data_IF_541928986779
#
_entry.id   IF_541928986779
#
_cell.length_a   1.000
_cell.length_b   1.000
_cell.length_c   1.000
_cell.angle_alpha   90.00
_cell.angle_beta   90.00
_cell.angle_gamma   90.00
#
_symmetry.space_group_name_H-M   'P 1'
#
loop_
_entity.id
_entity.type
_entity.pdbx_description
1 polymer ?
#
# COMPACT_ATOMS: atom_id res chain seq x y z
N UNK A 1 20.91 31.77 -44.71
CA UNK A 1 21.95 30.90 -45.00
C UNK A 1 22.94 32.42 -44.70
N UNK A 2 23.79 32.53 -43.97
CA UNK A 2 25.12 31.16 -43.67
C UNK A 2 24.65 30.98 -41.78
N UNK A 3 24.22 29.82 -41.46
CA UNK A 3 25.06 28.83 -40.89
C UNK A 3 26.76 28.92 -40.70
N UNK A 4 27.16 29.11 -40.05
CA UNK A 4 28.69 28.53 -39.50
C UNK A 4 28.54 27.38 -38.36
N UNK A 5 29.58 26.50 -38.10
CA UNK A 5 29.68 25.31 -37.58
C UNK A 5 30.18 25.40 -35.84
N UNK A 6 30.49 24.23 -35.28
CA UNK A 6 30.94 24.75 -34.40
C UNK A 6 30.95 22.92 -33.74
N UNK A 7 31.72 22.31 -34.16
CA UNK A 7 32.24 21.20 -33.87
C UNK A 7 33.09 21.23 -32.25
N UNK A 8 32.56 20.60 -31.12
CA UNK A 8 33.39 20.72 -29.79
C UNK A 8 33.25 18.77 -29.87
N UNK A 9 34.88 18.29 -30.06
CA UNK A 9 35.58 16.86 -29.48
C UNK A 9 35.90 17.48 -28.67
N UNK A 10 35.48 16.30 -27.75
CA UNK A 10 36.49 15.88 -26.04
C UNK A 10 36.14 14.72 -25.74
N UNK A 11 37.63 13.66 -26.46
CA UNK A 11 38.19 12.76 -25.85
C UNK A 11 39.42 12.72 -25.61
N UNK A 12 39.84 12.33 -24.39
CA UNK A 12 39.68 11.15 -23.61
C UNK A 12 40.33 11.51 -22.09
N UNK A 13 40.16 10.41 -21.17
CA UNK A 13 41.45 10.21 -19.79
C UNK A 13 40.47 9.25 -19.09
N UNK A 14 40.94 8.18 -19.54
CA UNK A 14 41.37 7.11 -19.25
C UNK A 14 41.94 7.39 -17.50
N UNK A 15 41.29 6.88 -16.27
CA UNK A 15 41.52 5.91 -15.53
C UNK A 15 40.77 4.79 -15.23
N UNK A 16 40.79 3.61 -15.76
CA UNK A 16 39.44 2.61 -15.05
C UNK A 16 40.35 1.53 -14.48
N UNK A 17 40.22 1.59 -12.55
CA UNK A 17 40.54 -0.01 -12.37
C UNK A 17 40.76 -0.86 -12.85
N UNK A 18 42.15 -2.37 -12.56
CA UNK A 18 41.75 -3.75 -13.52
C UNK A 18 40.91 -4.38 -12.88
N UNK A 19 40.61 -5.21 -13.72
CA UNK A 19 39.75 -6.64 -13.24
C UNK A 19 40.11 -8.11 -13.36
N UNK A 20 41.06 -7.78 -12.30
CA UNK A 20 42.14 -8.98 -11.73
C UNK A 20 41.39 -9.60 -10.39
N UNK A 21 40.51 -9.36 -9.74
CA UNK A 21 40.37 -9.64 -8.79
C UNK A 21 39.23 -10.79 -7.98
N UNK A 22 38.42 -11.49 -9.35
CA UNK A 22 36.97 -11.80 -9.25
C UNK A 22 36.63 -12.31 -10.28
N UNK A 23 37.62 -13.97 -10.17
CA UNK A 23 37.32 -14.72 -10.98
C UNK A 23 38.07 -16.30 -10.17
N UNK A 24 37.04 -16.59 -9.10
CA UNK A 24 36.88 -18.16 -9.43
C UNK A 24 35.70 -18.71 -8.12
N UNK A 25 35.44 -19.60 -8.32
CA UNK A 25 34.32 -20.34 -8.01
C UNK A 25 32.96 -20.72 -7.95
N UNK A 26 32.42 -20.33 -8.82
CA UNK A 26 30.68 -20.87 -8.91
C UNK A 26 31.03 -23.11 -9.15
N UNK A 27 30.85 -23.73 -8.45
CA UNK A 27 30.84 -24.97 -8.64
C UNK A 27 29.29 -25.19 -7.48
N UNK A 28 28.55 -25.92 -8.22
CA UNK A 28 27.23 -26.15 -7.65
C UNK A 28 27.42 -27.71 -6.61
N UNK A 29 27.15 -27.54 -5.82
CA UNK A 29 26.63 -28.97 -4.97
C UNK A 29 25.42 -29.13 -4.22
N UNK A 30 25.01 -30.18 -5.49
CA UNK A 30 23.74 -30.90 -5.37
C UNK A 30 24.26 -31.73 -3.43
N UNK A 31 23.32 -31.31 -2.54
CA UNK A 31 23.60 -32.70 -1.59
C UNK A 31 22.73 -33.30 -0.99
N UNK A 32 22.07 -34.13 -2.09
CA UNK A 32 21.10 -35.17 -1.48
C UNK A 32 21.89 -36.08 -0.46
N UNK A 33 21.48 -35.87 1.00
CA UNK A 33 21.80 -37.26 1.90
C UNK A 33 20.40 -37.67 2.23
N UNK A 34 20.60 -38.49 1.91
CA UNK A 34 19.87 -40.36 2.45
C UNK A 34 20.56 -40.55 3.25
N UNK A 35 20.06 -40.80 4.69
CA UNK A 35 20.61 -41.66 5.57
C UNK A 35 19.09 -42.14 6.28
N UNK A 36 18.82 -43.52 6.22
CA UNK A 36 17.93 -44.21 6.13
C UNK A 36 18.42 -45.55 7.68
N UNK A 37 17.30 -45.99 7.75
CA UNK A 37 18.11 -47.12 9.11
C UNK A 37 18.03 -46.30 10.29
N UNK A 38 16.88 -47.04 11.77
CA UNK A 38 16.59 -48.61 11.94
C UNK A 38 15.50 -48.04 12.65
N UNK A 39 14.55 -49.27 12.74
CA UNK A 39 13.75 -50.29 13.68
C UNK A 39 13.39 -49.95 15.29
N UNK A 40 12.14 -49.64 15.17
CA UNK A 40 10.60 -50.63 15.90
C UNK A 40 10.99 -51.21 17.17
N UNK A 41 10.66 -50.95 18.21
CA UNK A 41 8.77 -51.52 18.25
C UNK A 41 7.92 -51.18 19.02
N UNK A 42 6.51 -51.24 18.72
CA UNK A 42 5.68 -51.61 18.88
C UNK A 42 5.18 -51.56 20.49
N UNK A 43 3.89 -51.05 21.03
CA UNK A 43 3.10 -50.93 21.83
C UNK A 43 1.78 -50.31 21.65
N UNK A 44 0.98 -50.88 21.46
CA UNK A 44 -0.47 -51.05 21.28
C UNK A 44 -0.82 -50.01 22.76
N UNK A 45 -1.85 -49.06 22.16
CA UNK A 45 -3.21 -48.63 23.05
C UNK A 45 -4.22 -48.04 22.12
N UNK A 46 -5.46 -48.20 22.06
CA UNK A 46 -6.38 -48.48 21.27
C UNK A 46 -7.26 -46.80 22.18
N UNK A 47 -7.45 -46.43 21.58
CA UNK A 47 -8.56 -45.04 22.15
C UNK A 47 -9.16 -44.56 21.03
N UNK A 48 -10.68 -44.55 21.08
CA UNK A 48 -11.68 -43.55 20.11
C UNK A 48 -11.60 -42.95 19.96
N UNK A 49 -11.47 -42.09 19.31
CA UNK A 49 -11.58 -40.52 19.31
C UNK A 49 -12.66 -40.43 18.46
N UNK A 50 -13.78 -39.97 19.02
CA UNK A 50 -15.07 -39.69 17.94
C UNK A 50 -14.82 -38.30 17.17
N UNK A 51 -15.05 -39.00 15.77
CA UNK A 51 -14.57 -37.73 14.92
C UNK A 51 -16.05 -36.43 14.88
N UNK A 52 -16.05 -35.85 15.48
CA UNK A 52 -16.90 -34.64 15.86
C UNK A 52 -16.78 -34.25 14.36
N UNK A 53 -16.83 -34.47 13.28
CA UNK A 53 -17.12 -33.38 12.41
C UNK A 53 -18.04 -32.79 12.38
N UNK A 54 -17.27 -31.46 12.91
CA UNK A 54 -17.08 -30.04 12.58
C UNK A 54 -17.27 -30.20 11.24
N UNK A 55 -18.27 -29.45 10.75
CA UNK A 55 -18.46 -28.99 9.31
C UNK A 55 -18.51 -27.46 9.65
N UNK A 56 -16.70 -27.58 8.89
CA UNK A 56 -16.06 -25.95 8.31
C UNK A 56 -17.33 -24.84 7.70
N UNK A 57 -17.29 -24.27 7.60
CA UNK A 57 -18.39 -23.25 6.69
C UNK A 57 -17.44 -23.27 5.93
N UNK A 58 -17.37 -24.24 4.94
CA UNK A 58 -16.61 -23.10 3.40
C UNK A 58 -18.13 -23.04 2.92
N UNK A 59 -17.84 -21.99 2.79
CA UNK A 59 -17.84 -20.99 1.56
C UNK A 59 -17.62 -19.20 2.09
N UNK A 60 -16.84 -18.83 1.59
CA UNK A 60 -16.03 -18.85 0.44
C UNK A 60 -16.94 -18.05 -0.62
N UNK A 61 -18.07 -17.91 0.24
CA UNK A 61 -18.66 -16.27 -0.84
C UNK A 61 -17.19 -15.65 -0.81
N UNK A 62 -17.03 -15.29 -1.87
CA UNK A 62 -15.84 -14.09 -2.54
C UNK A 62 -16.87 -12.94 -2.12
N UNK A 63 -16.30 -12.28 -1.25
CA UNK A 63 -16.74 -10.92 -0.92
C UNK A 63 -17.54 -9.88 -2.05
N UNK A 64 -16.44 -10.02 -3.45
CA UNK A 64 -17.13 -9.54 -4.45
C UNK A 64 -18.42 -10.03 -5.13
N UNK A 65 -18.87 -11.35 -4.75
CA UNK A 65 -20.44 -11.25 -5.05
C UNK A 65 -21.46 -11.11 -4.38
N UNK A 66 -21.40 -10.23 -2.97
CA UNK A 66 -22.12 -8.96 -2.29
C UNK A 66 -22.23 -7.97 -2.98
N UNK A 67 -21.03 -7.53 -3.80
CA UNK A 67 -20.90 -6.02 -4.29
C UNK A 67 -21.86 -5.86 -5.06
N UNK A 68 -22.09 -7.07 -6.21
CA UNK A 68 -22.32 -6.98 -7.59
C UNK A 68 -24.31 -6.63 -7.10
N UNK A 69 -24.93 -7.23 -5.92
CA UNK A 69 -26.06 -7.32 -6.23
C UNK A 69 -25.92 -6.16 -5.29
N UNK A 70 -25.42 -5.84 -4.30
CA UNK A 70 -25.54 -4.17 -3.81
C UNK A 70 -25.71 -3.00 -4.67
N UNK A 71 -24.85 -3.04 -5.72
CA UNK A 71 -25.33 -1.83 -6.56
C UNK A 71 -26.90 -2.23 -7.48
N UNK A 72 -27.40 -3.36 -7.48
CA UNK A 72 -29.23 -3.12 -7.84
C UNK A 72 -29.49 -2.86 -6.56
N UNK A 73 -29.25 -3.12 -5.51
CA UNK A 73 -30.24 -2.21 -4.28
C UNK A 73 -29.85 -0.75 -3.97
N UNK A 74 -28.65 -0.48 -4.26
CA UNK A 74 -28.47 1.27 -4.39
C UNK A 74 -27.89 2.22 -5.44
N UNK A 75 -29.43 2.06 -6.33
CA UNK A 75 -30.22 2.63 -7.12
C UNK A 75 -30.78 4.39 -6.97
N UNK A 76 -30.73 4.18 -5.11
CA UNK A 76 -31.57 5.30 -5.21
C UNK A 76 -30.53 7.12 -5.25
N UNK A 77 -30.13 7.71 -3.70
CA UNK A 77 -29.74 8.63 -3.56
C UNK A 77 -28.09 8.85 -4.22
N UNK A 78 -27.83 10.19 -4.60
CA UNK A 78 -26.68 10.17 -5.55
C UNK A 78 -26.21 11.30 -4.34
N UNK A 79 -24.94 11.54 -3.90
CA UNK A 79 -24.14 12.01 -3.23
C UNK A 79 -23.03 12.72 -4.58
N UNK A 80 -22.58 14.12 -4.50
CA UNK A 80 -21.89 14.88 -5.09
C UNK A 80 -20.92 14.83 -4.88
N UNK A 81 -19.29 14.62 -4.68
CA UNK A 81 -18.21 15.03 -4.40
C UNK A 81 -17.73 15.85 -5.22
N UNK A 82 -17.28 16.91 -4.43
CA UNK A 82 -16.66 18.59 -5.34
C UNK A 82 -15.21 18.96 -5.20
N UNK A 83 -14.15 18.06 -5.82
CA UNK A 83 -12.72 18.10 -5.52
C UNK A 83 -12.41 19.03 -5.97
N UNK A 84 -10.99 19.49 -4.77
CA UNK A 84 -9.97 20.45 -5.20
C UNK A 84 -10.01 21.55 -5.81
N UNK A 85 -9.45 22.67 -6.26
CA UNK A 85 -9.65 24.14 -7.06
C UNK A 85 -9.98 24.01 -8.37
N UNK A 86 -9.81 22.70 -9.05
CA UNK A 86 -10.85 23.04 -10.32
C UNK A 86 -12.70 22.26 -10.53
N UNK A 87 -12.67 22.11 -8.93
CA UNK A 87 -13.98 21.96 -8.53
C UNK A 87 -14.42 20.46 -9.40
N UNK A 88 -13.64 19.43 -9.40
CA UNK A 88 -13.76 18.45 -10.16
C UNK A 88 -15.32 17.54 -9.33
N UNK A 89 -16.62 16.90 -10.43
CA UNK A 89 -17.40 16.05 -9.88
C UNK A 89 -17.41 15.23 -9.83
N UNK A 90 -17.30 14.30 -8.91
CA UNK A 90 -17.75 12.84 -8.53
C UNK A 90 -19.18 12.30 -7.95
N UNK A 91 -19.76 11.45 -8.99
CA UNK A 91 -21.24 11.63 -8.46
C UNK A 91 -21.13 9.49 -7.30
N UNK A 92 -21.66 9.77 -6.51
CA UNK A 92 -21.63 8.50 -5.81
C UNK A 92 -23.02 8.21 -5.08
N UNK A 93 -23.17 6.53 -5.24
CA UNK A 93 -24.62 5.91 -4.80
C UNK A 93 -24.36 6.27 -3.16
N UNK A 94 -25.61 6.99 -2.31
CA UNK A 94 -25.30 7.39 -0.75
C UNK A 94 -25.27 6.01 -0.25
N UNK A 95 -25.96 4.81 -0.31
CA UNK A 95 -25.49 3.52 0.24
C UNK A 95 -24.37 3.48 0.03
N UNK A 96 -23.14 3.56 -1.29
CA UNK A 96 -21.95 3.00 -1.39
C UNK A 96 -21.53 3.64 -0.32
N UNK A 97 -21.58 5.10 -0.54
CA UNK A 97 -21.01 6.19 0.64
C UNK A 97 -21.00 5.61 2.06
N UNK A 98 -22.06 5.25 2.70
CA UNK A 98 -22.87 4.88 3.98
C UNK A 98 -22.40 3.57 4.37
N UNK A 99 -22.35 2.59 3.78
CA UNK A 99 -21.31 1.69 4.47
C UNK A 99 -20.06 1.73 4.43
N UNK A 100 -19.37 2.32 3.59
CA UNK A 100 -17.87 2.54 3.39
C UNK A 100 -17.01 3.81 4.27
N UNK A 101 -17.73 4.78 4.44
CA UNK A 101 -17.82 5.65 5.62
C UNK A 101 -18.53 5.96 6.32
N UNK A 102 -18.05 6.03 7.83
CA UNK A 102 -19.45 6.39 8.30
C UNK A 102 -19.11 8.14 8.66
N UNK A 103 -18.47 8.56 8.40
CA UNK A 103 -17.82 10.17 8.44
C UNK A 103 -18.37 10.73 7.16
N UNK A 104 -18.44 10.22 5.67
CA UNK A 104 -19.46 10.46 4.77
C UNK A 104 -20.91 10.81 4.88
N UNK A 105 -21.14 9.51 5.34
CA UNK A 105 -22.63 9.11 5.75
C UNK A 105 -22.89 10.21 6.42
N UNK A 106 -22.49 10.69 7.57
CA UNK A 106 -23.12 11.77 8.25
C UNK A 106 -23.30 13.39 7.29
N UNK A 107 -22.39 13.81 6.75
CA UNK A 107 -22.08 14.56 5.65
C UNK A 107 -22.60 14.29 4.84
N UNK A 108 -23.44 13.30 4.67
CA UNK A 108 -24.40 13.32 3.26
C UNK A 108 -25.88 13.38 3.67
N UNK A 109 -26.25 13.63 5.31
CA UNK A 109 -27.26 13.98 5.75
C UNK A 109 -27.73 15.42 5.11
N UNK A 110 -28.98 15.76 4.84
CA UNK A 110 -29.76 16.88 4.77
C UNK A 110 -29.64 17.77 6.25
N UNK A 111 -28.94 18.98 6.68
CA UNK A 111 -29.38 19.55 7.38
C UNK A 111 -30.90 19.44 7.73
N UNK A 112 -31.44 19.33 8.72
CA UNK A 112 -32.68 19.58 9.03
C UNK A 112 -33.96 18.85 8.31
N UNK A 113 -33.77 17.18 7.74
CA UNK A 113 -34.45 16.06 8.25
C UNK A 113 -35.09 16.34 7.12
N UNK A 114 -35.28 17.28 5.88
CA UNK A 114 -36.22 17.40 4.92
C UNK A 114 -35.60 16.49 3.91
N UNK A 115 -35.96 15.92 3.17
CA UNK A 115 -35.64 15.05 1.78
C UNK A 115 -35.45 16.27 0.62
N UNK A 116 -34.29 16.52 0.45
CA UNK A 116 -33.96 17.67 -0.54
C UNK A 116 -34.34 17.01 -1.78
N UNK A 117 -34.43 17.46 -2.86
CA UNK A 117 -34.75 16.65 -4.35
C UNK A 117 -33.58 17.12 -4.87
N UNK A 118 -32.24 17.70 -4.54
CA UNK A 118 -31.27 18.22 -4.91
C UNK A 118 -30.27 17.31 -4.24
N UNK A 119 -29.30 16.32 -5.38
CA UNK A 119 -27.94 15.58 -4.28
C UNK A 119 -27.37 16.41 -3.64
N UNK A 120 -26.81 15.75 -2.35
CA UNK A 120 -26.00 16.37 -1.27
C UNK A 120 -24.63 16.98 -2.02
N UNK A 121 -23.73 17.56 -1.98
CA UNK A 121 -22.62 18.09 -2.11
C UNK A 121 -21.70 18.00 -1.09
N UNK A 122 -20.53 17.31 -0.95
CA UNK A 122 -19.22 16.96 -0.12
C UNK A 122 -18.17 17.97 -0.93
N UNK A 123 -18.12 18.84 -0.33
CA UNK A 123 -16.99 19.72 -0.77
C UNK A 123 -15.42 19.38 0.06
N UNK A 124 -14.28 18.43 -1.18
CA UNK A 124 -12.95 18.21 -0.68
C UNK A 124 -11.59 18.75 -0.93
N UNK A 125 -11.48 20.25 -0.39
CA UNK A 125 -10.73 20.88 -0.97
C UNK A 125 -9.24 20.80 -0.96
N UNK A 126 -8.90 19.73 -0.53
CA UNK A 126 -7.29 19.72 0.20
C UNK A 126 -6.99 18.11 -0.72
N UNK A 127 -7.95 17.31 -1.70
CA UNK A 127 -7.97 16.54 -1.94
C UNK A 127 -7.56 16.85 -3.39
N UNK A 128 -7.11 15.81 -4.34
CA UNK A 128 -6.72 15.63 -5.43
C UNK A 128 -7.71 14.74 -6.22
N UNK A 129 -8.14 15.26 -7.06
CA UNK A 129 -9.00 14.63 -8.67
C UNK A 129 -8.79 13.08 -8.16
N UNK A 130 -7.63 12.71 -8.61
CA UNK A 130 -6.90 11.72 -8.95
C UNK A 130 -7.11 10.24 -8.11
N UNK A 131 -6.61 11.07 -6.68
CA UNK A 131 -6.56 10.06 -5.65
C UNK A 131 -8.34 10.11 -5.00
N UNK A 132 -9.39 10.94 -5.44
CA UNK A 132 -10.44 10.67 -5.16
C UNK A 132 -11.38 9.79 -6.53
N UNK A 133 -10.88 10.10 -7.61
CA UNK A 133 -11.10 9.20 -8.51
C UNK A 133 -11.31 8.02 -8.47
N UNK A 134 -9.44 7.75 -8.06
CA UNK A 134 -9.44 5.79 -7.89
C UNK A 134 -10.22 5.63 -6.17
N UNK A 135 -10.37 5.99 -5.24
CA UNK A 135 -11.24 6.39 -4.14
C UNK A 135 -12.71 5.47 -4.16
N UNK A 136 -13.35 6.51 -5.57
CA UNK A 136 -14.72 6.09 -6.11
C UNK A 136 -14.69 4.72 -7.00
N UNK A 137 -13.52 4.25 -7.66
CA UNK A 137 -13.59 2.96 -8.11
C UNK A 137 -13.34 2.14 -7.31
N UNK A 138 -12.57 2.52 -6.07
CA UNK A 138 -12.37 1.28 -4.90
C UNK A 138 -13.92 0.38 -4.32
N UNK A 139 -14.49 2.10 -3.84
CA UNK A 139 -15.77 1.72 -3.24
C UNK A 139 -16.65 1.08 -3.85
N UNK A 140 -16.74 0.77 -5.22
CA UNK A 140 -17.77 0.09 -6.54
C UNK A 140 -17.08 -0.86 -6.49
N UNK A 141 -15.44 -1.49 -6.83
CA UNK A 141 -14.99 -2.48 -7.46
C UNK A 141 -13.92 -3.35 -6.31
N UNK A 142 -13.74 -2.48 -4.81
CA UNK A 142 -12.74 -3.34 -3.82
C UNK A 142 -11.20 -3.43 -4.28
N UNK A 143 -10.89 -2.69 -4.92
CA UNK A 143 -9.83 -2.25 -5.58
C UNK A 143 -9.15 -1.33 -5.76
N UNK A 144 -8.13 -0.81 -6.19
CA UNK A 144 -7.25 0.28 -6.12
C UNK A 144 -7.35 0.24 -7.58
N UNK A 145 -7.73 1.54 -8.36
CA UNK A 145 -7.05 1.35 -9.75
C UNK A 145 -6.74 2.99 -10.10
N UNK A 146 -5.47 2.82 -11.32
CA UNK A 146 -4.25 3.77 -11.67
C UNK A 146 -4.27 4.17 -12.57
N UNK A 147 -4.37 4.95 -13.25
CA UNK A 147 -4.22 5.36 -15.03
C UNK A 147 -2.83 4.68 -15.20
N UNK A 148 -2.30 4.48 -16.23
CA UNK A 148 -1.32 3.61 -16.82
C UNK A 148 -0.27 5.09 -17.32
N UNK A 149 -0.51 5.75 -17.25
CA UNK A 149 0.10 7.53 -17.47
C UNK A 149 0.54 7.39 -16.01
N UNK A 150 0.00 7.44 -14.94
CA UNK A 150 0.45 7.61 -13.16
C UNK A 150 1.50 6.78 -12.84
N UNK A 151 1.17 5.27 -13.20
CA UNK A 151 1.88 4.01 -13.13
C UNK A 151 3.44 4.20 -14.10
N UNK A 152 3.39 4.59 -15.06
CA UNK A 152 4.64 4.79 -15.92
C UNK A 152 5.58 6.51 -15.64
N UNK A 153 4.79 6.83 -14.80
CA UNK A 153 5.09 8.61 -14.51
C UNK A 153 6.40 8.44 -13.65
N UNK A 154 7.45 9.08 -14.02
CA UNK A 154 9.03 9.42 -13.40
C UNK A 154 9.08 10.87 -12.99
N UNK A 155 7.82 10.94 -12.18
CA UNK A 155 8.01 12.61 -11.57
C UNK A 155 8.91 13.04 -10.41
N UNK A 156 9.32 14.34 -10.76
CA UNK A 156 10.52 14.87 -9.57
C UNK A 156 9.33 14.86 -8.26
N UNK A 157 8.03 14.92 -8.57
CA UNK A 157 7.26 15.51 -6.99
C UNK A 157 6.85 14.03 -6.85
N UNK A 158 7.35 13.54 -5.65
CA UNK A 158 6.96 11.94 -5.09
C UNK A 158 5.47 11.71 -4.99
N UNK A 159 4.72 12.85 -4.84
CA UNK A 159 3.04 12.73 -4.94
C UNK A 159 2.48 12.70 -6.22
N UNK A 160 2.96 12.55 -7.12
CA UNK A 160 2.65 12.60 -8.00
C UNK A 160 2.75 10.93 -9.27
N UNK A 161 3.56 10.10 -8.30
CA UNK A 161 3.77 8.92 -9.12
C UNK A 161 2.63 8.10 -7.89
N UNK A 162 2.31 7.04 -8.43
CA UNK A 162 1.71 5.64 -8.66
C UNK A 162 1.73 5.49 -6.76
N UNK A 163 2.91 5.71 -6.14
CA UNK A 163 2.79 5.19 -4.72
C UNK A 163 2.38 6.41 -4.01
N UNK A 164 2.52 8.10 -4.45
CA UNK A 164 2.10 8.99 -3.92
C UNK A 164 0.62 9.19 -3.82
N UNK A 165 -0.18 8.60 -4.62
CA UNK A 165 -1.68 8.23 -4.86
C UNK A 165 -1.74 7.49 -3.67
N UNK A 166 -1.28 6.56 -3.52
CA UNK A 166 -1.51 4.79 -2.73
C UNK A 166 -1.38 5.56 -1.33
N UNK A 167 -0.59 6.14 -1.23
CA UNK A 167 -0.18 7.68 0.15
C UNK A 167 -1.35 8.60 0.60
N UNK A 168 -1.62 9.18 -0.56
CA UNK A 168 -3.17 9.81 -0.61
C UNK A 168 -4.30 9.64 -0.18
N UNK A 169 -4.50 7.92 -0.96
CA UNK A 169 -5.37 7.15 -0.40
C UNK A 169 -5.38 6.43 0.81
N UNK A 170 -4.37 6.08 1.63
CA UNK A 170 -4.32 5.70 2.81
C UNK A 170 -4.43 7.36 3.88
N UNK A 171 -4.47 8.21 3.38
CA UNK A 171 -4.97 9.48 4.32
C UNK A 171 -6.14 10.12 4.06
N UNK A 172 -6.64 9.78 2.90
CA UNK A 172 -8.00 9.88 2.73
C UNK A 172 -8.94 8.35 3.89
N UNK A 173 -8.56 7.69 3.78
CA UNK A 173 -9.43 6.34 4.04
C UNK A 173 -8.66 6.43 5.72
N UNK A 174 -7.72 7.44 6.06
CA UNK A 174 -7.68 7.89 7.61
C UNK A 174 -9.02 8.98 7.77
N UNK A 175 -8.89 10.03 6.97
CA UNK A 175 -9.61 11.02 7.63
C UNK A 175 -11.11 10.83 7.45
N UNK A 176 -11.79 9.27 6.45
CA UNK A 176 -13.12 9.19 6.26
C UNK A 176 -13.05 7.61 6.91
N UNK A 177 -12.69 7.53 8.30
CA UNK A 177 -12.79 6.36 8.49
C UNK A 177 -13.12 4.92 7.89
N UNK A 178 -12.26 4.77 6.89
CA UNK A 178 -12.59 3.27 5.55
C UNK A 178 -11.42 2.94 5.62
N UNK A 179 -11.46 1.84 6.91
CA UNK A 179 -10.46 0.89 7.39
C UNK A 179 -10.01 -0.18 5.57
N UNK A 180 -10.91 -0.30 5.42
CA UNK A 180 -10.39 -1.45 4.23
C UNK A 180 -9.51 -0.26 3.10
N UNK A 181 -9.86 0.67 2.71
CA UNK A 181 -8.97 1.52 1.79
C UNK A 181 -7.91 1.74 2.32
N UNK A 182 -7.61 1.94 3.77
CA UNK A 182 -6.06 1.93 4.10
C UNK A 182 -4.96 0.71 4.35
N UNK A 183 -5.85 -0.47 4.49
CA UNK A 183 -5.55 -1.70 4.43
C UNK A 183 -4.92 -1.82 2.64
N UNK A 184 -5.76 -1.71 1.94
CA UNK A 184 -5.33 -1.72 0.21
C UNK A 184 -4.63 -0.98 -0.02
N UNK A 185 -4.17 0.39 0.49
CA UNK A 185 -3.23 1.37 0.11
C UNK A 185 -2.47 0.67 0.29
N UNK A 186 -1.98 0.49 1.73
CA UNK A 186 -0.89 -0.38 2.57
C UNK A 186 -0.33 -1.90 1.75
N UNK A 187 -0.97 -2.22 1.04
CA UNK A 187 -0.88 -3.49 0.29
C UNK A 187 -0.22 -3.11 -1.32
N UNK A 188 -0.74 -2.05 -1.98
CA UNK A 188 -0.59 -1.01 -2.67
C UNK A 188 1.31 -0.85 -2.93
N UNK A 189 1.09 0.12 -1.59
CA UNK A 189 1.98 0.27 -1.32
C UNK A 189 3.08 -0.80 -1.45
N UNK A 190 2.99 -1.59 -0.67
CA UNK A 190 4.06 -2.67 -0.63
C UNK A 190 4.29 -3.39 -2.13
N UNK A 191 3.62 -3.14 -2.61
CA UNK A 191 3.77 -4.00 -3.88
C UNK A 191 4.78 -2.80 -5.21
N UNK A 192 4.53 -1.82 -4.76
CA UNK A 192 5.46 -0.69 -5.43
C UNK A 192 6.77 -0.09 -4.42
N UNK A 193 7.09 -0.57 -3.48
CA UNK A 193 7.85 0.05 -2.43
C UNK A 193 9.62 0.00 -2.58
N UNK A 194 9.97 -0.70 -3.57
CA UNK A 194 10.98 -0.77 -4.57
C UNK A 194 10.95 0.63 -5.54
N UNK A 195 10.09 1.12 -6.12
CA UNK A 195 10.31 2.08 -7.27
C UNK A 195 10.29 3.70 -6.12
N UNK A 196 10.10 3.99 -5.19
CA UNK A 196 10.10 5.05 -4.28
C UNK A 196 10.61 5.24 -3.70
N UNK A 197 10.90 6.71 -3.91
CA UNK A 197 11.41 7.98 -3.45
C UNK A 197 11.05 8.11 -1.65
N UNK A 198 11.16 7.07 -0.47
CA UNK A 198 10.55 7.06 0.61
C UNK A 198 10.58 7.93 1.41
N UNK A 199 11.75 8.61 1.29
CA UNK A 199 12.48 9.64 2.36
C UNK A 199 11.86 11.24 1.77
N UNK A 200 11.62 11.22 0.33
CA UNK A 200 11.03 12.69 -0.03
C UNK A 200 9.72 12.57 0.65
N UNK A 201 8.81 11.59 0.57
CA UNK A 201 7.24 11.17 1.18
C UNK A 201 7.26 11.14 3.08
N UNK A 202 8.17 11.45 3.49
CA UNK A 202 8.36 11.32 5.31
C UNK A 202 7.40 12.23 5.22
N UNK A 203 7.78 13.52 4.61
CA UNK A 203 7.02 15.07 5.77
C UNK A 203 6.01 15.19 5.49
N UNK A 204 5.58 14.42 4.16
CA UNK A 204 4.27 14.66 3.72
C UNK A 204 3.32 14.16 4.70
N UNK A 205 3.83 12.89 5.00
CA UNK A 205 2.81 11.54 5.50
C UNK A 205 2.95 12.02 7.05
N UNK A 206 4.21 12.80 7.54
CA UNK A 206 3.81 12.90 8.95
C UNK A 206 3.08 14.51 8.99
N UNK A 207 3.43 14.86 8.55
CA UNK A 207 2.48 16.38 8.34
C UNK A 207 0.41 15.93 8.48
N UNK A 208 0.54 14.52 7.39
CA UNK A 208 -0.76 14.58 7.10
C UNK A 208 -1.79 13.58 7.90
N UNK A 209 -0.81 12.75 9.15
CA UNK A 209 -0.97 11.65 9.69
C UNK A 209 -0.89 11.54 11.39
N UNK A 210 -1.42 10.54 12.06
CA UNK A 210 -0.92 11.17 13.61
C UNK A 210 -0.45 10.29 14.31
N UNK A 211 0.49 11.07 14.87
CA UNK A 211 1.93 9.63 15.26
C UNK A 211 1.37 8.48 15.91
N UNK A 212 2.17 7.28 15.76
CA UNK A 212 1.68 5.77 15.81
C UNK A 212 0.94 5.04 14.53
N UNK A 213 0.56 5.99 13.90
CA UNK A 213 -0.16 5.17 12.20
C UNK A 213 0.22 4.45 12.28
N UNK A 214 -0.01 3.33 11.46
CA UNK A 214 0.16 2.21 10.59
C UNK A 214 1.08 2.57 9.42
N UNK A 215 0.95 3.48 8.81
CA UNK A 215 1.72 4.09 7.46
C UNK A 215 3.30 4.88 8.20
N UNK A 216 3.00 5.66 9.25
CA UNK A 216 4.32 6.40 9.86
C UNK A 216 5.16 4.74 10.33
N UNK A 217 4.44 3.59 10.41
CA UNK A 217 5.26 2.75 11.31
C UNK A 217 5.96 1.97 9.88
N UNK A 218 5.29 1.35 8.94
CA UNK A 218 5.45 1.05 7.34
C UNK A 218 6.71 1.55 6.97
N UNK A 219 7.11 2.83 7.18
CA UNK A 219 7.82 4.27 6.02
C UNK A 219 9.00 3.58 6.95
N UNK A 220 8.62 4.00 8.43
CA UNK A 220 9.90 3.54 9.10
C UNK A 220 10.72 2.91 8.62
N UNK A 221 9.88 1.13 8.70
CA UNK A 221 10.15 0.05 8.15
C UNK A 221 10.89 -0.41 7.21
N UNK A 222 9.81 -0.19 6.13
CA UNK A 222 11.00 0.43 4.75
C UNK A 222 12.19 1.25 4.56
N UNK A 223 12.10 2.12 5.23
CA UNK A 223 13.47 3.35 5.15
C UNK A 223 14.40 2.50 5.86
N UNK A 224 14.35 1.86 6.51
CA UNK A 224 15.31 0.97 7.62
C UNK A 224 15.97 -0.37 6.77
N UNK A 225 15.12 -0.76 5.97
CA UNK A 225 15.35 -1.91 4.76
C UNK A 225 16.18 -1.81 3.85
N UNK A 226 15.53 -0.23 2.92
CA UNK A 226 16.14 -0.20 1.87
C UNK A 226 17.42 0.86 2.31
N UNK A 227 17.52 1.61 3.03
CA UNK A 227 18.40 2.52 2.92
C UNK A 227 19.65 2.43 4.09
N UNK A 228 20.84 2.52 3.23
CA UNK A 228 21.89 2.57 4.19
C UNK A 228 22.23 3.81 5.02
N UNK A 229 23.56 3.84 5.98
CA UNK A 229 23.17 5.20 6.74
C UNK A 229 24.10 5.87 5.92
N UNK A 230 24.72 6.16 5.20
CA UNK A 230 25.52 7.25 3.85
C UNK A 230 24.12 7.66 3.17
N UNK A 231 23.63 7.14 2.37
CA UNK A 231 22.04 7.47 1.74
C UNK A 231 21.21 7.87 2.61
N UNK A 232 20.86 8.04 3.66
CA UNK A 232 20.03 8.59 4.66
C UNK A 232 21.06 10.07 5.15
N UNK A 233 22.09 9.74 5.48
CA UNK A 233 23.01 11.00 5.31
C UNK A 233 23.05 12.40 4.37
N UNK A 234 23.34 11.41 3.21
CA UNK A 234 22.82 12.61 2.16
C UNK A 234 21.48 13.27 1.82
N UNK A 235 20.66 12.72 2.59
CA UNK A 235 19.32 12.65 2.34
C UNK A 235 18.39 13.68 3.66
N UNK A 236 19.24 13.87 4.58
CA UNK A 236 19.34 14.26 5.88
C UNK A 236 18.19 15.54 6.21
N UNK A 237 18.70 16.81 4.90
CA UNK A 237 17.73 17.82 5.15
C UNK A 237 16.35 17.87 4.03
N UNK A 238 16.32 16.36 4.03
CA UNK A 238 14.92 16.27 3.48
C UNK A 238 13.83 15.66 4.44
N UNK A 239 14.87 14.91 5.50
CA UNK A 239 13.71 14.43 6.23
C UNK A 239 13.17 15.19 7.20
N UNK A 240 11.99 14.76 8.30
CA UNK A 240 11.63 15.59 8.97
C UNK A 240 11.63 14.80 10.44
N UNK A 241 12.14 16.26 11.66
CA UNK A 241 12.39 15.70 12.68
C UNK A 241 11.67 14.26 13.49
N UNK A 242 10.56 14.07 13.51
CA UNK A 242 9.53 13.65 14.19
C UNK A 242 9.91 11.82 12.86
N UNK A 243 10.22 11.98 11.65
CA UNK A 243 10.45 10.69 11.29
C UNK A 243 12.00 10.07 11.68
N UNK A 244 13.07 11.05 11.29
CA UNK A 244 14.06 10.54 12.67
C UNK A 244 13.89 9.93 13.82
N UNK A 245 13.18 10.68 14.62
CA UNK A 245 12.95 10.16 15.99
C UNK A 245 12.30 8.46 16.04
N UNK A 246 11.36 8.57 15.15
CA UNK A 246 10.75 7.49 14.56
C UNK A 246 11.69 5.91 14.35
N UNK A 247 12.34 6.52 13.50
CA UNK A 247 13.88 6.19 12.83
C UNK A 247 14.77 5.34 14.09
N UNK A 248 15.38 5.90 15.25
CA UNK A 248 15.78 6.21 15.68
C UNK A 248 15.03 4.65 17.04
N UNK A 249 14.03 5.65 17.13
CA UNK A 249 13.00 4.60 18.19
C UNK A 249 13.18 3.18 17.58
N UNK A 250 13.05 3.01 16.06
CA UNK A 250 13.31 1.58 15.59
C UNK A 250 14.19 0.89 15.83
N UNK A 251 15.42 1.53 15.60
CA UNK A 251 16.74 1.25 15.52
C UNK A 251 17.17 0.60 17.33
N UNK A 252 16.69 1.58 17.82
CA UNK A 252 17.04 0.28 19.32
C UNK A 252 15.77 -0.17 19.64
N UNK A 253 14.76 -0.44 19.58
CA UNK A 253 13.92 -1.66 19.44
C UNK A 253 14.38 -2.75 18.74
N UNK A 254 15.31 -2.51 17.75
CA UNK A 254 15.79 -3.90 17.11
C UNK A 254 16.84 -4.09 17.50
N UNK A 255 17.74 -3.27 17.99
CA UNK A 255 19.21 -3.39 18.87
C UNK A 255 19.12 -5.05 19.23
N UNK A 256 17.91 -5.87 20.03
CA UNK A 256 17.87 -7.10 20.85
C UNK A 256 17.49 -7.91 19.66
N UNK A 257 17.60 -7.62 18.56
CA UNK A 257 17.22 -8.67 17.43
C UNK A 257 18.20 -9.15 16.36
N UNK A 258 19.39 -8.43 16.25
CA UNK A 258 20.41 -9.61 15.51
C UNK A 258 20.68 -8.26 14.22
N UNK A 259 21.43 -8.17 13.30
CA UNK A 259 22.21 -7.41 12.17
C UNK A 259 21.34 -8.31 10.83
N UNK A 260 20.79 -9.63 11.09
CA UNK A 260 20.60 -10.69 10.04
C UNK A 260 19.17 -10.59 9.45
N UNK A 261 18.65 -9.10 9.79
CA UNK A 261 17.10 -9.27 9.24
C UNK A 261 17.11 -9.24 7.96
N UNK A 262 17.36 -8.42 7.30
CA UNK A 262 17.28 -8.35 6.03
C UNK A 262 17.65 -8.58 4.64
N UNK A 263 18.74 -9.14 4.79
CA UNK A 263 19.33 -9.59 3.63
C UNK A 263 18.79 -11.33 3.47
N UNK A 264 17.38 -11.62 2.54
CA UNK A 264 16.70 -12.75 2.79
C UNK A 264 15.35 -12.49 2.67
N UNK A 265 14.46 -12.84 1.73
CA UNK A 265 13.21 -12.36 1.12
C UNK A 265 12.08 -13.01 2.16
N UNK A 266 11.52 -12.65 2.27
CA UNK A 266 9.77 -12.49 2.20
C UNK A 266 9.07 -11.90 3.27
N UNK A 267 7.81 -10.57 3.13
CA UNK A 267 6.97 -10.09 3.63
C UNK A 267 6.82 -10.93 5.06
N UNK A 268 6.77 -10.64 6.28
CA UNK A 268 6.57 -11.09 7.47
C UNK A 268 4.70 -11.42 7.69
N UNK A 269 4.41 -12.91 6.63
CA UNK A 269 3.06 -13.06 6.61
C UNK A 269 2.66 -13.53 8.07
N UNK A 270 3.32 -13.56 9.63
CA UNK A 270 2.38 -14.17 10.41
C UNK A 270 2.07 -12.49 11.23
N UNK A 271 2.81 -11.49 10.64
CA UNK A 271 2.48 -10.23 11.80
C UNK A 271 1.67 -9.43 11.03
N UNK A 272 2.31 -9.34 9.81
CA UNK A 272 2.01 -8.34 8.73
C UNK A 272 0.43 -7.47 9.32
N UNK A 273 -0.72 -8.06 9.12
CA UNK A 273 -1.47 -7.74 9.48
C UNK A 273 -2.19 -7.43 10.35
N UNK A 274 -1.71 -7.90 11.37
CA UNK A 274 -1.78 -7.33 13.00
C UNK A 274 -0.91 -5.70 13.15
N UNK A 275 0.38 -5.90 12.34
CA UNK A 275 1.45 -4.39 12.07
C UNK A 275 0.51 -2.94 11.40
N UNK A 276 0.22 -3.32 10.06
CA UNK A 276 0.14 -2.59 9.33
C UNK A 276 -1.73 -2.76 8.81
N UNK A 277 -2.13 -3.78 8.99
CA UNK A 277 -3.71 -3.68 9.07
C UNK A 277 -4.65 -3.49 9.93
N UNK A 278 -5.75 -2.43 9.94
CA UNK A 278 -6.77 -2.23 10.76
C UNK A 278 -8.28 -3.04 10.46
N UNK A 279 -8.37 -3.23 11.28
CA UNK A 279 -9.78 -4.92 11.37
C UNK A 279 -10.64 -4.24 12.02
N UNK A 280 -12.43 -4.60 12.05
CA UNK A 280 -13.18 -4.41 12.78
C UNK A 280 -12.79 -5.06 13.85
N UNK A 281 -13.71 -5.13 14.99
CA UNK A 281 -13.91 -5.99 15.70
C UNK A 281 -14.67 -7.42 15.21
N UNK A 282 -13.69 -8.56 15.84
CA UNK A 282 -14.32 -9.81 15.16
C UNK A 282 -13.89 -10.04 13.73
N UNK A 283 -13.81 -9.37 12.80
CA UNK A 283 -12.90 -9.75 11.87
C UNK A 283 -11.49 -10.00 11.73
N UNK A 284 -11.62 -11.49 11.23
CA UNK A 284 -10.12 -12.07 11.33
C UNK A 284 -9.12 -11.72 10.27
N UNK A 285 -7.51 -12.02 10.38
CA UNK A 285 -6.65 -11.92 9.78
C UNK A 285 -6.59 -11.52 8.12
N UNK A 286 -6.29 -10.61 7.29
CA UNK A 286 -5.84 -10.93 6.19
C UNK A 286 -5.31 -12.22 5.57
N UNK A 287 -5.87 -12.64 4.95
CA UNK A 287 -5.57 -14.05 3.92
C UNK A 287 -4.35 -13.65 3.18
N UNK A 288 -4.36 -12.25 1.98
CA UNK A 288 -3.76 -12.35 1.28
C UNK A 288 -3.53 -10.98 0.89
N UNK A 289 -2.34 -10.36 0.27
CA UNK A 289 -2.06 -8.77 0.18
C UNK A 289 -3.12 -8.84 -1.48
N UNK A 290 -3.72 -7.72 -1.26
CA UNK A 290 -3.71 -7.30 -2.71
C UNK A 290 -3.33 -6.00 -3.44
N UNK A 291 -3.40 -6.48 -4.91
CA UNK A 291 -2.95 -5.60 -5.66
C UNK A 291 -3.47 -4.46 -6.22
N UNK A 292 -2.88 -3.31 -6.97
CA UNK A 292 -3.88 -2.58 -7.67
C UNK A 292 -4.02 -2.95 -8.86
N UNK A 293 -4.92 -2.29 -9.72
CA UNK A 293 -5.25 -2.38 -11.27
C UNK A 293 -4.68 -1.33 -11.99
N UNK A 294 -4.14 -1.81 -12.99
CA UNK A 294 -3.63 0.00 -14.21
C UNK A 294 -4.57 -0.30 -15.21
N UNK A 295 -5.24 0.55 -15.77
CA UNK A 295 -5.74 0.83 -16.84
C UNK A 295 -5.31 1.95 -17.72
N UNK A 296 -5.22 1.52 -19.15
CA UNK A 296 -5.02 2.32 -20.02
C UNK A 296 -6.32 3.02 -20.35
N UNK A 297 -5.38 5.01 -20.35
CA UNK A 297 -7.12 5.79 -20.81
C UNK A 297 -7.40 5.47 -22.49
N UNK A 298 -7.86 4.93 -22.88
CA UNK A 298 -8.28 5.12 -23.99
C UNK A 298 -9.35 6.06 -24.29
N UNK A 299 -8.90 6.96 -24.80
CA UNK A 299 -9.90 8.19 -25.03
C UNK A 299 -10.65 7.68 -25.97
N UNK A 300 -12.27 8.30 -25.51
CA UNK A 300 -13.35 8.19 -26.49
C UNK A 300 -13.50 8.63 -27.63
#
# INVERSE_FOLDING_TARGET
MPLEDGVIVVRAGNDIPSAEDLSEGWEAANVTSNMNMNSVPVVSSATLATASKRRSPEANEDARSHKKTRLFNSLGDIVRLRVGPDEALFNVHLDVLREASPVLSDRALPTGGQRSTQPVDIVMSDECADSIQSMCYWLYNDQICISQKLARARHYDPRKTSTGLFVELYIIGQNFKMSGLQNDAIDAILSCCRAMDLVLMSTYIYQKTQPRCKLRKLLVKLVSYRYSADELQDDMHKICNDFLLDLAIAAFRDRDKGVTRYQGQVPPQENFCADFHTHEVGVGRCRKMKGHVTVTEERP
#
